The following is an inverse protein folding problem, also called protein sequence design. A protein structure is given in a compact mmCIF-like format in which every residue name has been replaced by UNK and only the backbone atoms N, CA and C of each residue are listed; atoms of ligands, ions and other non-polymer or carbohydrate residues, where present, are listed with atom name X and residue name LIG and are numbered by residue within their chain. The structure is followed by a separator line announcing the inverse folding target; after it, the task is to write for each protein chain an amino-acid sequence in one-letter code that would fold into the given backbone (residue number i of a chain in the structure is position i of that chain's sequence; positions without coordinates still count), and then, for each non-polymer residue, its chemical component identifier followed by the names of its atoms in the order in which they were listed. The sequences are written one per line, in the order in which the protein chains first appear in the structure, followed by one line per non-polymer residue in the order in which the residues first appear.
data_IF_732281714585
#
_entry.id   IF_732281714585
#
_cell.length_a   1.000
_cell.length_b   1.000
_cell.length_c   1.000
_cell.angle_alpha   90.00
_cell.angle_beta   90.00
_cell.angle_gamma   90.00
#
_symmetry.space_group_name_H-M   'P 1'
#
loop_
_entity.id
_entity.type
_entity.pdbx_description
1 polymer ?
#
# COMPACT_ATOMS: atom_id res chain seq x y z
N UNK A 1 17.74 10.93 -40.63
CA UNK A 1 18.57 9.75 -39.96
C UNK A 1 18.00 10.46 -38.81
N UNK A 2 17.37 9.19 -38.12
CA UNK A 2 16.73 8.89 -36.54
C UNK A 2 17.78 9.26 -35.18
N UNK A 3 18.20 10.48 -34.44
CA UNK A 3 19.23 9.82 -33.75
C UNK A 3 18.52 9.18 -32.08
N UNK A 4 18.77 7.68 -32.06
CA UNK A 4 18.11 7.39 -30.58
C UNK A 4 18.30 7.94 -29.54
N UNK A 5 17.46 8.72 -29.10
CA UNK A 5 17.54 9.37 -27.87
C UNK A 5 17.53 7.82 -26.76
N UNK A 6 18.97 8.13 -25.99
CA UNK A 6 19.17 6.91 -25.55
C UNK A 6 18.78 7.61 -24.02
N UNK A 7 17.39 7.19 -23.52
CA UNK A 7 16.89 7.00 -22.03
C UNK A 7 17.33 5.74 -21.14
N UNK A 8 18.69 5.97 -21.24
CA UNK A 8 19.50 5.27 -20.63
C UNK A 8 20.49 5.31 -19.34
N UNK A 9 20.66 6.08 -19.38
CA UNK A 9 21.59 6.79 -17.94
C UNK A 9 20.67 7.36 -17.38
N UNK A 10 19.39 7.39 -16.26
CA UNK A 10 18.76 7.89 -15.66
C UNK A 10 19.56 7.88 -14.46
N UNK A 11 20.03 8.76 -13.94
CA UNK A 11 20.86 8.72 -12.55
C UNK A 11 19.80 8.33 -11.61
N UNK A 12 18.67 8.71 -11.22
CA UNK A 12 17.28 8.08 -10.05
C UNK A 12 17.40 7.02 -10.46
N UNK A 13 17.88 6.05 -11.49
CA UNK A 13 17.71 4.64 -11.20
C UNK A 13 19.18 4.20 -10.46
N UNK A 14 20.56 4.86 -10.73
CA UNK A 14 21.48 3.86 -9.91
C UNK A 14 21.24 4.42 -8.43
N UNK A 15 20.80 5.86 -7.62
CA UNK A 15 20.55 6.26 -6.86
C UNK A 15 19.66 5.13 -5.98
N UNK A 16 18.25 4.56 -6.42
CA UNK A 16 17.44 3.80 -6.40
C UNK A 16 17.75 2.81 -5.87
N UNK A 17 18.79 2.48 -6.88
CA UNK A 17 19.51 0.59 -6.54
C UNK A 17 20.17 0.67 -5.64
N UNK A 18 20.88 1.90 -4.77
CA UNK A 18 21.96 2.17 -3.79
C UNK A 18 21.06 2.95 -2.82
N UNK A 19 20.01 2.94 -2.60
CA UNK A 19 19.80 3.70 -1.54
C UNK A 19 19.60 2.88 -0.11
N UNK A 20 20.58 3.91 1.22
CA UNK A 20 20.62 3.44 2.35
C UNK A 20 19.20 3.47 2.86
N UNK A 21 17.97 1.99 3.37
CA UNK A 21 17.01 1.68 4.00
C UNK A 21 17.21 2.36 5.13
N UNK A 22 18.01 1.93 5.96
CA UNK A 22 18.25 2.68 7.15
C UNK A 22 18.41 4.01 7.45
N UNK A 23 18.10 5.04 6.25
CA UNK A 23 18.06 6.49 6.53
C UNK A 23 16.49 6.69 6.31
N UNK A 24 15.56 6.03 5.82
CA UNK A 24 13.98 5.49 6.02
C UNK A 24 13.57 6.15 7.28
N UNK A 25 12.51 6.78 7.80
CA UNK A 25 12.17 7.00 8.91
C UNK A 25 11.33 5.91 9.50
N UNK A 26 11.62 5.71 10.63
CA UNK A 26 10.55 4.14 11.33
C UNK A 26 9.27 4.91 11.16
N UNK A 27 8.18 3.97 10.75
CA UNK A 27 7.13 4.17 10.66
C UNK A 27 6.14 3.20 11.32
N UNK A 28 4.89 3.00 12.06
CA UNK A 28 4.16 2.26 12.85
C UNK A 28 3.59 1.86 11.55
N UNK A 29 3.33 0.88 10.42
CA UNK A 29 2.06 0.48 9.51
C UNK A 29 0.80 0.05 10.58
N UNK A 30 -0.13 0.24 10.79
CA UNK A 30 -1.21 -0.01 10.68
C UNK A 30 -1.83 -1.33 10.13
N UNK A 31 -1.95 -2.53 9.87
CA UNK A 31 -2.67 -3.17 9.10
C UNK A 31 -3.96 -3.37 9.24
N UNK A 32 -5.07 -2.63 8.74
CA UNK A 32 -6.05 -2.73 8.92
C UNK A 32 -7.04 -3.99 8.18
N UNK A 33 -6.61 -5.27 9.04
CA UNK A 33 -7.08 -6.52 8.39
C UNK A 33 -7.47 -6.60 9.99
N UNK A 34 -8.58 -5.92 10.38
CA UNK A 34 -9.42 -7.11 11.28
C UNK A 34 -10.29 -7.60 10.88
N UNK A 35 -10.74 -8.62 11.79
CA UNK A 35 -11.63 -9.49 11.43
C UNK A 35 -13.17 -8.73 12.03
N UNK A 36 -14.00 -8.64 11.58
CA UNK A 36 -15.21 -8.05 12.17
C UNK A 36 -15.88 -8.79 13.39
N UNK A 37 -16.22 -7.48 14.80
CA UNK A 37 -16.40 -8.39 16.31
C UNK A 37 -17.75 -9.44 16.23
N UNK A 38 -17.74 -9.92 16.72
CA UNK A 38 -19.19 -10.80 17.17
C UNK A 38 -20.37 -9.80 17.17
N UNK A 39 -20.32 -8.79 17.69
CA UNK A 39 -20.93 -7.52 18.01
C UNK A 39 -21.49 -6.76 16.60
N UNK A 40 -20.47 -6.43 15.65
CA UNK A 40 -20.14 -6.00 14.19
C UNK A 40 -21.33 -7.13 13.63
N UNK A 41 -20.95 -8.55 13.83
CA UNK A 41 -21.51 -9.70 12.66
C UNK A 41 -22.71 -9.95 13.26
N UNK A 42 -23.38 -9.48 14.77
CA UNK A 42 -24.98 -9.50 14.86
C UNK A 42 -25.57 -8.38 14.71
N UNK A 43 -25.06 -7.37 14.57
CA UNK A 43 -25.83 -5.88 14.11
C UNK A 43 -25.97 -6.01 12.52
N UNK A 44 -25.13 -6.13 11.74
CA UNK A 44 -25.15 -6.77 10.46
C UNK A 44 -26.31 -7.51 9.98
N UNK A 45 -26.74 -8.67 10.89
CA UNK A 45 -27.46 -9.45 10.56
C UNK A 45 -28.76 -9.43 10.51
N UNK A 46 -29.03 -8.50 11.83
CA UNK A 46 -30.14 -8.08 12.51
C UNK A 46 -30.64 -6.66 11.21
N UNK A 47 -30.03 -5.73 11.15
CA UNK A 47 -29.87 -5.32 10.10
C UNK A 47 -30.33 -5.70 8.52
N UNK A 48 -30.19 -6.96 8.41
CA UNK A 48 -30.18 -7.75 7.12
C UNK A 48 -32.05 -8.57 7.40
N UNK A 49 -32.43 -8.47 8.32
CA UNK A 49 -33.42 -9.24 8.80
C UNK A 49 -34.48 -7.98 8.72
N UNK A 50 -34.18 -6.95 9.39
CA UNK A 50 -35.01 -5.71 8.96
C UNK A 50 -34.81 -5.44 7.83
N UNK A 51 -34.61 -5.64 6.67
CA UNK A 51 -34.40 -5.29 5.71
C UNK A 51 -35.40 -5.88 4.77
N UNK A 52 -35.89 -6.76 5.11
CA UNK A 52 -36.69 -8.09 4.18
C UNK A 52 -38.47 -7.95 4.40
#
# INVERSE_FOLDING_TARGET
ITHPSKMGDNPVKQEVANFDKQKLKKTSTAEKNHLPTKEEIEEEKKAMQEAK
#
